data_IF_868992115414
#
_entry.id   IF_868992115414
#
_cell.length_a   1.000
_cell.length_b   1.000
_cell.length_c   1.000
_cell.angle_alpha   90.00
_cell.angle_beta   90.00
_cell.angle_gamma   90.00
#
_symmetry.space_group_name_H-M   'P 1'
#
loop_
_entity.id
_entity.type
_entity.pdbx_description
1 polymer ?
#
# COMPACT_ATOMS: atom_id res chain seq x y z
N UNK A 1 -4.14 11.91 -6.92
CA UNK A 1 -4.43 11.63 -5.63
C UNK A 1 -2.67 11.89 -5.37
N UNK A 2 -2.22 12.08 -4.69
CA UNK A 2 -1.05 12.07 -3.88
C UNK A 2 -0.67 10.31 -3.32
N UNK A 3 0.43 9.63 -4.13
CA UNK A 3 0.71 8.28 -3.02
C UNK A 3 2.21 8.41 -2.52
N UNK A 4 2.13 8.09 -1.19
CA UNK A 4 3.71 7.87 -0.39
C UNK A 4 3.81 6.56 -0.07
N UNK A 5 4.89 5.20 -0.54
CA UNK A 5 5.07 4.25 0.13
C UNK A 5 6.05 4.83 1.39
N UNK A 6 5.46 4.37 2.79
CA UNK A 6 5.77 4.31 3.37
C UNK A 6 7.07 3.22 4.31
N UNK A 7 6.74 2.25 3.63
CA UNK A 7 7.37 1.31 4.73
C UNK A 7 7.53 -0.33 3.71
N UNK A 8 8.52 -1.32 3.17
CA UNK A 8 8.73 -2.23 3.26
C UNK A 8 9.28 -3.21 3.93
N UNK A 9 8.52 -4.49 3.82
CA UNK A 9 8.78 -5.10 5.13
C UNK A 9 8.92 -6.76 4.67
N UNK A 10 9.71 -7.68 5.18
CA UNK A 10 9.32 -8.81 4.87
C UNK A 10 7.95 -9.29 5.43
N UNK A 11 7.37 -10.32 4.57
CA UNK A 11 6.31 -10.57 5.27
C UNK A 11 6.20 -12.09 5.84
N UNK A 12 5.42 -11.88 7.62
CA UNK A 12 5.12 -13.33 7.80
C UNK A 12 4.42 -14.39 7.35
N UNK A 13 3.81 -13.72 6.20
CA UNK A 13 2.99 -14.97 5.49
C UNK A 13 4.13 -15.42 4.42
N UNK A 14 3.91 -17.13 4.43
CA UNK A 14 4.66 -17.55 3.41
C UNK A 14 4.19 -17.64 1.76
N UNK A 15 2.90 -17.00 1.95
CA UNK A 15 2.17 -17.08 0.59
C UNK A 15 2.92 -15.55 -0.10
N UNK A 16 3.34 -14.49 0.69
CA UNK A 16 4.38 -13.32 0.07
C UNK A 16 5.44 -13.28 0.41
N UNK A 17 6.18 -12.45 -0.33
CA UNK A 17 7.85 -12.21 0.05
C UNK A 17 7.08 -10.94 0.79
N UNK A 18 6.75 -9.58 0.50
CA UNK A 18 7.04 -8.53 0.83
C UNK A 18 5.79 -8.16 1.87
N UNK A 19 6.01 -7.48 2.64
CA UNK A 19 4.16 -6.43 2.61
C UNK A 19 5.03 -4.87 2.69
N UNK A 20 3.65 -4.57 2.10
CA UNK A 20 4.36 -2.85 2.00
C UNK A 20 3.02 -1.91 2.65
N UNK A 21 3.25 -1.34 2.97
CA UNK A 21 2.40 -0.34 3.66
C UNK A 21 2.78 1.18 2.78
N UNK A 22 1.40 1.94 2.92
CA UNK A 22 1.59 3.15 2.51
C UNK A 22 0.29 4.21 2.49
N UNK A 23 0.55 5.34 2.31
CA UNK A 23 -0.76 6.63 2.13
C UNK A 23 -0.82 7.09 0.91
N UNK A 24 -2.10 7.54 0.68
CA UNK A 24 -2.82 8.38 -0.45
C UNK A 24 -3.54 9.72 -0.06
N UNK A 25 -3.42 10.45 -0.44
CA UNK A 25 -4.07 11.34 -0.21
C UNK A 25 -4.45 12.69 -1.00
N UNK A 26 -5.90 12.78 -0.69
CA UNK A 26 -6.64 13.71 -1.53
C UNK A 26 -7.20 15.10 -0.89
N UNK A 27 -7.76 15.87 -1.54
CA UNK A 27 -7.91 17.20 -0.95
C UNK A 27 -8.56 16.85 0.62
N UNK A 28 -9.80 16.12 0.19
CA UNK A 28 -10.55 15.73 1.83
C UNK A 28 -10.20 14.26 2.15
N UNK A 29 -9.59 13.32 1.81
CA UNK A 29 -9.58 12.29 2.09
C UNK A 29 -7.68 11.33 2.54
N UNK A 30 -7.86 10.53 2.93
CA UNK A 30 -6.45 9.76 3.37
C UNK A 30 -6.52 8.53 3.68
N UNK A 31 -5.95 7.19 2.95
CA UNK A 31 -5.92 6.57 2.29
C UNK A 31 -5.23 5.64 3.03
N UNK A 32 -5.14 4.59 3.90
CA UNK A 32 -3.98 4.13 4.28
C UNK A 32 -4.27 2.64 3.43
N UNK A 33 -2.72 2.16 2.95
CA UNK A 33 -3.46 0.55 2.61
C UNK A 33 -2.14 -0.45 2.51
N UNK A 34 -2.51 -1.14 3.02
CA UNK A 34 -1.35 -2.62 3.07
C UNK A 34 -1.39 -3.73 2.12
N UNK A 35 -0.04 -3.72 1.19
CA UNK A 35 -0.46 -4.72 -0.19
C UNK A 35 0.76 -5.65 0.85
N UNK A 36 0.58 -7.41 0.14
CA UNK A 36 0.93 -7.87 0.16
C UNK A 36 1.56 -9.06 -0.72
N UNK A 37 3.08 -8.92 -1.49
CA UNK A 37 3.59 -8.85 -2.78
C UNK A 37 4.26 -10.06 -2.66
N UNK A 38 4.03 -10.59 -3.92
CA UNK A 38 5.17 -12.11 -4.05
C UNK A 38 5.38 -12.00 -5.71
N UNK A 39 6.88 -11.41 -5.65
CA UNK A 39 7.47 -11.60 -7.15
C UNK A 39 7.08 -9.84 -7.64
N UNK A 40 6.32 -10.11 -8.64
CA UNK A 40 5.73 -8.49 -8.76
C UNK A 40 4.68 -8.37 -8.77
N UNK A 41 3.51 -9.19 -8.34
CA UNK A 41 2.30 -9.32 -8.00
C UNK A 41 1.74 -9.13 -6.66
N UNK A 42 0.59 -8.20 -6.21
CA UNK A 42 0.29 -7.97 -5.07
C UNK A 42 -0.76 -9.36 -5.38
N UNK A 43 -1.08 -9.72 -4.27
CA UNK A 43 -1.11 -10.90 -3.79
C UNK A 43 -2.98 -10.56 -3.02
N UNK A 44 -2.58 -9.64 -1.97
CA UNK A 44 -3.89 -9.16 -1.20
C UNK A 44 -3.79 -7.64 -0.54
N UNK A 45 -4.48 -7.05 -0.43
CA UNK A 45 -4.46 -5.18 -0.37
C UNK A 45 -5.73 -5.46 0.99
N UNK A 46 -5.27 -4.44 1.62
CA UNK A 46 -6.32 -4.04 2.54
C UNK A 46 -6.16 -2.46 2.84
N UNK A 47 -7.25 -1.73 2.45
CA UNK A 47 -7.68 -0.15 2.69
C UNK A 47 -8.17 0.03 3.83
N UNK A 48 -7.74 1.66 4.23
CA UNK A 48 -8.62 1.93 5.05
C UNK A 48 -8.79 3.74 5.15
N UNK A 49 -10.01 4.21 5.15
CA UNK A 49 -9.76 5.76 4.75
C UNK A 49 -9.71 6.34 6.05
N UNK A 50 -10.12 7.73 6.15
CA UNK A 50 -10.75 8.54 7.01
C UNK A 50 -10.49 9.87 6.10
N UNK A 51 -11.15 10.96 6.52
CA UNK A 51 -11.41 12.32 5.77
C UNK A 51 -10.13 13.03 6.73
N UNK A 52 -9.85 13.96 5.55
CA UNK A 52 -8.34 14.76 6.08
C UNK A 52 -9.19 15.72 7.07
N UNK A 53 -8.57 16.42 7.86
CA UNK A 53 -9.09 17.24 9.35
C UNK A 53 -8.95 18.33 8.57
N UNK A 54 -10.14 19.23 8.48
CA UNK A 54 -9.96 20.66 8.37
C UNK A 54 -9.81 21.37 9.99
N UNK A 55 -10.49 20.74 11.24
CA UNK A 55 -10.41 21.14 12.04
C UNK A 55 -10.01 20.69 13.45
N UNK A 56 -9.11 19.86 13.15
CA UNK A 56 -8.20 19.24 14.48
C UNK A 56 -9.02 18.19 15.06
N UNK A 57 -10.41 17.52 14.77
CA UNK A 57 -10.78 16.98 15.39
C UNK A 57 -9.95 15.26 14.95
N UNK A 58 -9.88 14.31 15.80
CA UNK A 58 -9.25 12.66 15.68
C UNK A 58 -10.30 12.18 15.13
N UNK A 59 -9.73 11.69 13.73
CA UNK A 59 -11.21 10.87 12.93
C UNK A 59 -9.94 9.75 13.00
N UNK A 60 -11.04 8.18 13.01
CA UNK A 60 -10.77 6.86 13.13
C UNK A 60 -10.17 6.83 11.58
N UNK A 61 -9.50 5.76 11.33
CA UNK A 61 -9.62 4.43 10.67
C UNK A 61 -10.28 3.87 9.95
N UNK A 62 -11.38 4.14 8.76
CA UNK A 62 -12.57 3.03 8.85
C UNK A 62 -11.90 2.45 7.64
N UNK A 63 -12.04 0.77 7.62
CA UNK A 63 -11.92 0.08 6.71
C UNK A 63 -12.73 -0.14 5.49
N UNK A 64 -12.14 0.02 4.40
CA UNK A 64 -13.20 0.10 3.20
C UNK A 64 -13.28 -1.45 2.61
N UNK A 65 -14.24 -1.85 2.00
CA UNK A 65 -14.45 -2.89 1.32
C UNK A 65 -13.93 -3.47 -0.40
N UNK A 66 -13.70 -1.78 -0.82
CA UNK A 66 -13.19 -1.47 -2.00
C UNK A 66 -11.85 -0.92 -2.02
N UNK A 67 -10.91 -1.20 -3.15
CA UNK A 67 -10.04 -0.03 -3.08
C UNK A 67 -9.72 0.77 -4.73
N UNK A 68 -9.99 2.17 -4.42
CA UNK A 68 -9.56 3.09 -5.02
C UNK A 68 -8.90 2.43 -6.63
N UNK A 69 -9.16 2.33 -8.03
CA UNK A 69 -8.48 2.19 -9.03
C UNK A 69 -7.25 2.61 -8.99
N UNK A 70 -6.98 3.99 -8.17
CA UNK A 70 -5.55 4.62 -8.62
C UNK A 70 -4.55 4.27 -7.55
N UNK A 71 -4.91 4.05 -6.17
CA UNK A 71 -4.50 2.69 -5.21
C UNK A 71 -4.16 2.07 -5.99
N UNK A 72 -5.43 0.98 -6.24
CA UNK A 72 -5.33 -0.31 -6.55
C UNK A 72 -3.69 -0.05 -7.78
N UNK A 73 -3.83 0.86 -8.99
CA UNK A 73 -2.64 0.93 -9.84
C UNK A 73 -1.49 1.28 -9.43
N UNK A 74 -1.49 2.45 -8.42
CA UNK A 74 -0.44 2.82 -7.76
C UNK A 74 0.60 1.43 -7.31
N UNK A 75 0.03 1.08 -6.28
CA UNK A 75 0.09 0.01 -5.39
C UNK A 75 1.10 -1.19 -6.37
N UNK A 76 0.12 -1.42 -7.78
CA UNK A 76 0.83 -2.17 -8.35
C UNK A 76 2.07 -2.27 -9.00
N UNK A 77 2.04 -1.17 -9.59
CA UNK A 77 3.24 -0.54 -10.17
C UNK A 77 4.77 -0.27 -8.78
N UNK A 78 4.47 0.13 -7.63
CA UNK A 78 5.11 -0.35 -7.00
C UNK A 78 5.85 -2.26 -6.80
N UNK A 79 4.96 -2.91 -6.46
CA UNK A 79 4.63 -3.98 -6.31
C UNK A 79 5.82 -4.70 -7.76
N UNK A 80 5.67 -3.97 -8.69
CA UNK A 80 6.56 -4.68 -9.61
C UNK A 80 8.18 -3.74 -9.55
N UNK A 81 8.29 -2.48 -9.32
CA UNK A 81 9.18 -2.30 -8.79
C UNK A 81 10.03 -2.79 -7.57
N UNK A 82 9.64 -3.21 -6.63
CA UNK A 82 10.33 -4.19 -6.14
C UNK A 82 10.47 -5.62 -6.05
N UNK A 83 9.71 -6.34 -6.79
CA UNK A 83 10.13 -7.17 -7.35
C UNK A 83 10.96 -7.06 -7.96
N UNK A 84 11.66 -6.44 -9.08
CA UNK A 84 12.64 -6.20 -9.97
C UNK A 84 13.52 -5.46 -9.32
N UNK A 85 13.65 -4.70 -7.98
CA UNK A 85 15.00 -4.26 -7.50
C UNK A 85 15.47 -5.44 -5.94
N UNK A 86 14.39 -6.43 -5.57
CA UNK A 86 14.71 -7.51 -4.80
C UNK A 86 15.26 -8.61 -5.47
N UNK A 87 14.67 -9.01 -6.62
CA UNK A 87 15.16 -9.86 -7.59
C UNK A 87 17.05 -9.74 -7.85
N UNK A 88 17.27 -8.48 -8.19
CA UNK A 88 18.63 -8.41 -8.25
C UNK A 88 19.29 -8.40 -7.37
N UNK A 89 19.00 -8.27 -5.80
CA UNK A 89 19.67 -8.95 -4.57
C UNK A 89 19.89 -10.42 -4.32
N UNK A 90 19.09 -11.35 -5.01
CA UNK A 90 19.34 -12.37 -4.66
C UNK A 90 20.72 -12.80 -5.40
N UNK A 91 20.90 -12.58 -6.27
CA UNK A 91 21.86 -12.66 -6.94
C UNK A 91 23.53 -12.18 -6.55
N UNK A 92 24.21 -12.66 -6.16
CA UNK A 92 25.81 -12.73 -5.69
C UNK A 92 25.86 -13.61 -4.43
#
# INVERSE_FOLDING_TARGET
MIHQLKRIEKSPNRRSSHKIVGISESEREEWLWTAFVKGKKVMWMFVSSRPLMLNGREVQWKGQETVPPEIESHVNQVAAQIGDLFKTVEVS
#
